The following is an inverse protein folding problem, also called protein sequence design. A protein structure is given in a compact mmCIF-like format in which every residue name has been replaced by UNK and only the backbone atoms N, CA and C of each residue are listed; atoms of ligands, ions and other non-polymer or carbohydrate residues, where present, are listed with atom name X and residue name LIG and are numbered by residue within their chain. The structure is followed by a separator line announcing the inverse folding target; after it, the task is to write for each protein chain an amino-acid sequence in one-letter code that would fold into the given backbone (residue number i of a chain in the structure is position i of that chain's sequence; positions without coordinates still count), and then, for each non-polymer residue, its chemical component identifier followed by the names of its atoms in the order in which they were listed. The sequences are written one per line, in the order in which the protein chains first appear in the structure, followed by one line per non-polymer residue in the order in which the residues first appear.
data_IF_744518232913
#
_entry.id   IF_744518232913
#
_cell.length_a   1.000
_cell.length_b   1.000
_cell.length_c   1.000
_cell.angle_alpha   90.00
_cell.angle_beta   90.00
_cell.angle_gamma   90.00
#
_symmetry.space_group_name_H-M   'P 1'
#
loop_
_entity.id
_entity.type
_entity.pdbx_description
1 polymer ?
#
# COMPACT_ATOMS: atom_id res chain seq x y z
N UNK A 1 -19.54 -11.17 22.66
CA UNK A 1 -19.61 -10.71 21.31
C UNK A 1 -18.78 -9.27 21.48
N UNK A 2 -17.32 -9.38 21.41
CA UNK A 2 -16.29 -8.19 21.10
C UNK A 2 -15.34 -8.75 19.84
N UNK A 3 -15.83 -9.52 19.06
CA UNK A 3 -14.56 -9.84 18.53
C UNK A 3 -14.96 -9.68 16.61
N UNK A 4 -16.03 -8.41 16.31
CA UNK A 4 -16.89 -8.26 14.79
C UNK A 4 -15.98 -7.10 14.53
N UNK A 5 -15.54 -6.03 15.25
CA UNK A 5 -15.37 -4.79 15.03
C UNK A 5 -13.54 -4.61 14.25
N UNK A 6 -12.75 -5.74 14.60
CA UNK A 6 -11.07 -5.49 14.13
C UNK A 6 -11.31 -5.97 13.15
N UNK A 7 -12.26 -6.25 12.10
CA UNK A 7 -12.10 -7.11 10.68
C UNK A 7 -11.55 -5.76 9.44
N UNK A 8 -11.22 -4.72 10.03
CA UNK A 8 -12.10 -3.55 9.45
C UNK A 8 -10.86 -2.61 8.88
N UNK A 9 -9.19 -2.72 9.69
CA UNK A 9 -8.63 -1.61 9.25
C UNK A 9 -8.04 -1.72 7.64
N UNK A 10 -7.88 -2.65 7.58
CA UNK A 10 -6.82 -3.19 6.62
C UNK A 10 -7.84 -3.32 5.19
N UNK A 11 -9.51 -4.71 5.24
CA UNK A 11 -10.08 -4.41 4.30
C UNK A 11 -10.47 -2.96 4.19
N UNK A 12 -10.18 -1.75 5.08
CA UNK A 12 -10.64 -0.21 4.97
C UNK A 12 -9.26 0.10 3.62
N UNK A 13 -8.57 -0.30 3.46
CA UNK A 13 -7.68 -0.07 2.76
C UNK A 13 -7.93 -0.86 0.89
N UNK A 14 -8.78 -1.77 1.54
CA UNK A 14 -8.99 -2.65 0.53
C UNK A 14 -10.83 -2.56 0.29
N UNK A 15 -11.66 -2.44 1.33
CA UNK A 15 -12.96 -2.45 1.86
C UNK A 15 -13.85 -1.06 1.70
N UNK A 16 -13.44 -0.18 1.83
CA UNK A 16 -13.94 1.16 1.53
C UNK A 16 -13.71 1.77 0.11
N UNK A 17 -13.35 1.00 -0.44
CA UNK A 17 -12.59 1.15 -2.23
C UNK A 17 -13.48 0.61 -3.09
N UNK A 18 -14.13 0.34 -3.13
CA UNK A 18 -15.37 -0.15 -3.81
C UNK A 18 -15.88 0.72 -4.89
N UNK A 19 -14.97 2.03 -4.77
CA UNK A 19 -14.78 3.27 -5.65
C UNK A 19 -13.85 3.94 -5.28
N UNK A 20 -12.79 4.12 -6.40
CA UNK A 20 -11.27 5.11 -6.44
C UNK A 20 -10.32 4.47 -6.64
N UNK A 21 -10.07 2.95 -6.47
CA UNK A 21 -8.48 2.13 -5.64
C UNK A 21 -8.27 2.07 -7.67
N UNK A 22 -7.07 2.38 -7.89
CA UNK A 22 -6.42 1.57 -8.86
C UNK A 22 -5.75 0.24 -8.81
N UNK A 23 -6.21 -0.26 -9.95
CA UNK A 23 -5.73 -2.01 -9.99
C UNK A 23 -5.11 -2.23 -11.24
N UNK A 24 -3.94 -3.69 -11.04
CA UNK A 24 -3.76 -4.13 -12.52
C UNK A 24 -4.08 -5.72 -12.57
N UNK A 25 -3.99 -6.22 -13.69
CA UNK A 25 -3.99 -7.62 -14.09
C UNK A 25 -3.15 -8.75 -13.59
N UNK A 26 -1.78 -7.72 -13.06
CA UNK A 26 -0.67 -8.51 -12.79
C UNK A 26 0.31 -7.27 -12.34
N UNK A 27 1.76 -7.98 -11.62
CA UNK A 27 2.79 -6.67 -11.57
C UNK A 27 3.18 -5.85 -13.23
N UNK A 28 3.03 -4.29 -13.03
CA UNK A 28 3.20 -3.30 -13.81
C UNK A 28 4.59 -3.32 -13.62
N UNK A 29 5.37 -2.70 -12.33
CA UNK A 29 6.13 -2.38 -11.93
C UNK A 29 7.47 -3.52 -11.66
N UNK A 30 8.41 -3.59 -12.21
CA UNK A 30 9.16 -5.16 -12.44
C UNK A 30 11.01 -4.56 -11.42
N UNK A 31 10.99 -3.00 -11.90
CA UNK A 31 12.56 -2.97 -11.17
C UNK A 31 12.63 -2.66 -9.55
N UNK A 32 12.32 -3.76 -8.77
CA UNK A 32 11.74 -3.50 -7.56
C UNK A 32 14.00 -3.74 -6.74
N UNK A 33 13.51 -3.17 -5.77
CA UNK A 33 14.72 -3.11 -4.86
C UNK A 33 14.22 -2.86 -3.42
N UNK A 34 15.46 -3.61 -2.16
CA UNK A 34 15.51 -3.37 -1.00
C UNK A 34 15.78 -2.10 -0.11
N UNK A 35 15.04 -1.38 -0.48
CA UNK A 35 15.04 0.47 -0.10
C UNK A 35 15.38 0.19 0.93
N UNK A 36 14.41 -0.63 1.98
CA UNK A 36 13.65 -0.87 2.92
C UNK A 36 14.60 -1.87 3.90
N UNK A 37 15.74 -2.04 3.40
CA UNK A 37 16.54 -3.13 3.70
C UNK A 37 15.83 -4.70 3.71
N UNK A 38 17.41 -5.70 3.90
CA UNK A 38 16.30 -7.13 3.76
C UNK A 38 15.42 -7.17 4.51
N UNK A 39 15.03 -6.90 6.03
CA UNK A 39 14.64 -7.42 6.76
C UNK A 39 12.95 -6.54 7.04
N UNK A 40 12.19 -5.93 7.55
CA UNK A 40 11.29 -5.11 7.77
C UNK A 40 10.53 -5.69 9.09
N UNK A 41 10.60 -4.94 10.39
CA UNK A 41 9.26 -4.95 11.20
C UNK A 41 7.99 -3.24 11.06
N UNK A 42 7.28 -3.55 10.67
CA UNK A 42 6.49 -2.74 10.71
C UNK A 42 5.39 -2.54 11.76
N UNK A 43 5.48 -1.15 12.01
CA UNK A 43 4.11 -1.07 12.92
C UNK A 43 2.98 0.19 11.96
N UNK A 44 2.23 -0.23 11.79
CA UNK A 44 1.19 0.48 11.31
C UNK A 44 -0.23 0.86 11.92
N UNK A 45 -0.33 2.76 11.57
CA UNK A 45 -1.35 3.43 12.68
C UNK A 45 -2.22 3.86 11.82
N UNK A 46 -3.23 3.54 12.06
CA UNK A 46 -4.01 5.03 11.56
C UNK A 46 -4.26 6.27 11.21
N UNK A 47 -4.24 6.67 10.48
CA UNK A 47 -4.15 8.44 10.84
C UNK A 47 -5.55 8.92 10.55
N UNK A 48 -6.75 8.22 10.53
CA UNK A 48 -8.20 8.77 10.88
C UNK A 48 -8.08 9.30 11.85
N UNK A 49 -8.72 10.30 12.22
CA UNK A 49 -9.36 11.37 13.35
C UNK A 49 -9.71 10.06 14.62
N UNK A 50 -9.78 10.44 15.73
CA UNK A 50 -9.96 10.38 16.66
C UNK A 50 -10.41 9.16 17.24
N UNK A 51 -9.73 7.69 16.66
CA UNK A 51 -9.25 6.72 17.24
C UNK A 51 -8.03 6.13 17.37
N UNK A 52 -7.56 6.37 18.99
CA UNK A 52 -6.28 5.44 18.56
C UNK A 52 -6.23 4.24 18.90
N UNK A 53 -5.71 3.71 18.08
CA UNK A 53 -5.95 1.98 17.80
C UNK A 53 -4.38 1.80 18.40
N UNK A 54 -4.30 0.11 18.92
CA UNK A 54 -3.38 -0.15 18.85
C UNK A 54 -2.71 -0.07 17.62
N UNK A 55 -1.07 -0.41 16.86
CA UNK A 55 -0.51 -0.40 16.04
C UNK A 55 -0.75 -2.04 15.60
N UNK A 56 -1.29 -2.18 14.14
CA UNK A 56 -1.00 -3.63 13.73
C UNK A 56 0.80 -3.69 13.72
N UNK A 57 0.86 -5.20 13.99
CA UNK A 57 2.36 -5.35 13.55
C UNK A 57 2.39 -6.10 12.31
N UNK A 58 3.45 -6.24 11.66
CA UNK A 58 3.32 -7.14 10.66
C UNK A 58 4.91 -7.33 10.26
N UNK A 59 5.53 -8.18 9.87
CA UNK A 59 7.02 -8.80 9.57
C UNK A 59 7.27 -9.14 8.37
N UNK A 60 8.39 -8.58 7.41
CA UNK A 60 8.48 -8.73 5.70
C UNK A 60 10.17 -9.34 5.61
N UNK A 61 10.54 -10.03 5.05
CA UNK A 61 11.81 -10.07 4.61
C UNK A 61 11.72 -10.16 3.08
N UNK A 62 12.78 -9.74 2.31
CA UNK A 62 13.40 -9.33 1.01
C UNK A 62 13.33 -11.17 0.47
N UNK A 63 13.15 -11.54 -0.39
CA UNK A 63 13.69 -12.50 -0.69
C UNK A 63 14.36 -12.56 -2.15
N UNK A 64 14.80 -11.41 -2.60
CA UNK A 64 15.61 -11.22 -3.66
C UNK A 64 14.60 -10.51 -5.12
N UNK A 65 13.61 -10.72 -4.77
CA UNK A 65 12.54 -9.48 -5.59
C UNK A 65 11.26 -9.02 -5.24
N UNK A 66 11.27 -9.64 -4.23
CA UNK A 66 9.73 -8.60 -3.63
C UNK A 66 9.85 -9.13 -1.93
N UNK A 67 9.37 -8.20 -0.90
CA UNK A 67 8.87 -8.66 0.36
C UNK A 67 7.72 -9.56 0.78
N UNK A 68 7.86 -11.01 0.98
CA UNK A 68 7.27 -11.11 1.66
C UNK A 68 7.10 -11.33 2.79
N UNK A 69 5.49 -11.97 3.36
CA UNK A 69 5.72 -11.52 4.86
C UNK A 69 5.96 -13.06 5.79
N UNK A 70 6.67 -12.35 6.59
CA UNK A 70 7.24 -13.62 7.57
C UNK A 70 6.59 -13.56 8.77
N UNK A 71 5.89 -13.07 9.05
CA UNK A 71 4.84 -13.05 10.73
C UNK A 71 4.01 -11.40 10.80
N UNK A 72 3.12 -11.79 11.74
CA UNK A 72 2.00 -10.94 12.29
C UNK A 72 1.01 -11.12 11.54
N UNK A 73 -0.02 -9.74 11.78
CA UNK A 73 -1.30 -9.57 11.47
C UNK A 73 -1.58 -8.71 10.63
N UNK A 74 -1.06 -8.57 9.17
CA UNK A 74 -1.60 -7.62 8.08
C UNK A 74 -1.83 -9.22 6.92
N UNK A 75 -3.12 -9.72 7.30
CA UNK A 75 -3.57 -11.05 6.77
C UNK A 75 -3.91 -11.02 5.07
N UNK A 76 -4.31 -10.05 4.59
CA UNK A 76 -4.66 -9.73 3.39
C UNK A 76 -3.29 -9.21 2.94
N UNK A 77 -2.72 -8.77 3.43
CA UNK A 77 -1.23 -8.64 2.01
C UNK A 77 -0.30 -9.71 2.11
N UNK A 78 0.14 -10.37 0.87
CA UNK A 78 0.83 -11.54 0.74
C UNK A 78 2.39 -11.21 0.87
N UNK A 79 2.78 -10.02 0.12
CA UNK A 79 3.77 -9.57 -0.66
C UNK A 79 3.73 -8.14 -1.24
N UNK A 80 4.79 -7.50 -1.35
CA UNK A 80 5.07 -6.31 -1.82
C UNK A 80 6.27 -6.13 -2.58
N UNK A 81 6.18 -5.04 -3.69
CA UNK A 81 7.99 -4.43 -3.93
C UNK A 81 7.63 -2.71 -3.40
N UNK A 82 8.76 -2.65 -3.42
CA UNK A 82 8.64 -0.69 -3.37
C UNK A 82 9.85 -0.53 -4.51
N UNK A 83 9.32 0.85 -5.19
CA UNK A 83 9.90 1.29 -6.44
C UNK A 83 10.09 3.20 -6.52
N UNK A 84 10.98 3.75 -7.21
CA UNK A 84 11.66 4.86 -6.89
C UNK A 84 10.10 5.51 -7.47
N UNK A 85 9.41 6.69 -7.25
CA UNK A 85 9.15 7.26 -7.77
C UNK A 85 9.59 8.93 -7.58
N UNK A 86 8.73 10.09 -8.00
CA UNK A 86 9.32 11.70 -8.25
C UNK A 86 9.63 12.14 -6.62
N UNK A 87 10.28 12.98 -6.45
CA UNK A 87 10.59 13.54 -5.25
C UNK A 87 11.00 12.73 -3.58
N UNK A 88 11.63 12.38 -4.16
CA UNK A 88 12.07 11.05 -2.70
C UNK A 88 10.68 10.27 -2.43
N UNK A 89 9.44 10.73 -3.29
CA UNK A 89 8.38 9.25 -2.78
C UNK A 89 8.75 8.29 -3.52
N UNK A 90 7.95 7.03 -2.83
CA UNK A 90 8.34 5.72 -3.77
C UNK A 90 6.38 5.07 -3.66
N UNK A 91 6.64 4.17 -4.98
CA UNK A 91 5.68 3.11 -4.94
C UNK A 91 5.47 1.80 -3.93
N UNK A 92 4.51 1.76 -3.37
CA UNK A 92 4.22 0.12 -3.47
C UNK A 92 3.49 -0.48 -4.10
N UNK A 93 4.48 -1.30 -4.73
CA UNK A 93 2.82 -2.26 -5.21
C UNK A 93 2.52 -3.86 -4.98
N UNK A 94 1.84 -4.05 -4.32
CA UNK A 94 0.85 -4.80 -3.28
C UNK A 94 0.62 -5.97 -4.42
N UNK A 95 0.79 -7.58 -3.63
CA UNK A 95 -0.43 -8.31 -4.03
C UNK A 95 -1.36 -9.23 -3.32
N UNK A 96 -2.24 -9.23 -3.14
CA UNK A 96 -3.47 -9.81 -1.74
C UNK A 96 -3.18 -11.37 -2.09
N UNK A 97 -3.62 -12.08 -0.93
CA UNK A 97 -3.06 -13.23 -1.03
C UNK A 97 -4.37 -14.04 -1.58
N UNK A 98 -5.70 -13.60 -1.57
CA UNK A 98 -6.67 -14.01 -2.12
C UNK A 98 -6.84 -13.72 -3.77
N UNK A 99 -6.13 -12.48 -4.14
CA UNK A 99 -6.20 -12.10 -5.83
C UNK A 99 -4.82 -12.09 -6.14
N UNK A 100 -3.73 -13.04 -6.36
CA UNK A 100 -2.19 -12.60 -5.86
C UNK A 100 -2.07 -12.66 -7.85
N UNK A 101 -3.17 -12.52 -8.65
CA UNK A 101 -2.99 -12.13 -9.58
C UNK A 101 -3.55 -10.31 -10.33
N UNK A 102 -3.85 -9.91 -8.82
CA UNK A 102 -4.28 -8.37 -8.81
C UNK A 102 -3.31 -7.44 -8.49
N UNK A 103 -2.31 -6.53 -8.97
CA UNK A 103 -1.74 -5.51 -7.84
C UNK A 103 -2.57 -4.21 -7.84
N UNK A 104 -2.30 -4.06 -6.51
CA UNK A 104 -2.57 -2.59 -5.78
C UNK A 104 -1.73 -1.81 -5.79
N UNK A 105 -1.87 -0.27 -5.28
CA UNK A 105 -0.43 0.50 -5.39
C UNK A 105 -1.02 1.22 -5.01
N UNK A 106 0.01 2.24 -3.73
CA UNK A 106 0.33 3.15 -2.70
C UNK A 106 1.66 3.70 -3.09
N UNK A 107 1.06 5.53 -2.65
CA UNK A 107 2.30 6.20 -2.42
C UNK A 107 2.95 5.87 -1.42
N UNK A 108 4.09 5.63 -1.06
CA UNK A 108 4.68 5.83 0.04
C UNK A 108 5.82 7.02 -0.14
N UNK A 109 5.52 7.77 0.86
CA UNK A 109 6.19 9.27 1.67
C UNK A 109 6.81 8.89 2.72
N UNK A 110 7.90 9.37 2.71
CA UNK A 110 8.67 10.05 3.98
C UNK A 110 8.81 10.84 4.88
N UNK A 111 8.12 10.62 6.17
CA UNK A 111 7.55 12.15 7.05
C UNK A 111 9.32 11.69 7.65
N UNK A 112 10.08 11.41 8.54
CA UNK A 112 10.93 11.13 9.42
C UNK A 112 11.71 9.58 9.04
N UNK A 113 12.50 9.69 9.92
CA UNK A 113 13.81 8.50 9.92
C UNK A 113 12.89 7.38 10.41
N UNK A 114 13.03 6.42 9.65
CA UNK A 114 12.15 5.62 9.77
C UNK A 114 10.52 5.19 9.71
N UNK A 115 9.69 6.80 9.46
CA UNK A 115 8.72 6.63 9.58
C UNK A 115 7.69 6.88 8.53
N UNK A 116 7.07 6.46 7.72
CA UNK A 116 6.07 6.97 6.50
C UNK A 116 4.86 7.14 6.49
N UNK A 117 4.20 7.36 5.61
CA UNK A 117 3.08 8.03 4.95
C UNK A 117 2.63 6.86 4.04
N UNK A 118 1.80 6.21 3.99
CA UNK A 118 1.18 5.68 2.61
C UNK A 118 -0.07 5.86 2.33
N UNK A 119 -0.50 6.07 1.40
CA UNK A 119 -1.48 6.74 0.77
C UNK A 119 -2.28 6.05 -0.36
N UNK A 120 -3.36 5.22 -0.48
CA UNK A 120 -3.38 4.41 -1.56
C UNK A 120 -3.51 5.37 -2.93
N UNK A 121 -3.11 4.98 -3.81
CA UNK A 121 -3.68 5.60 -5.35
C UNK A 121 -4.85 5.31 -5.83
N UNK A 122 -5.44 6.69 -5.65
CA UNK A 122 -6.94 6.37 -6.29
C UNK A 122 -7.46 7.17 -7.46
N UNK A 123 -8.09 6.73 -8.37
CA UNK A 123 -8.78 7.11 -9.50
C UNK A 123 -9.27 8.83 -9.32
N UNK A 124 -10.12 8.73 -8.05
CA UNK A 124 -10.93 9.92 -7.56
C UNK A 124 -9.80 10.85 -7.33
N UNK A 125 -8.49 11.07 -7.38
CA UNK A 125 -7.30 12.14 -7.06
C UNK A 125 -7.34 12.56 -8.38
N UNK A 126 -7.72 12.29 -9.53
CA UNK A 126 -7.29 12.39 -10.80
C UNK A 126 -8.52 13.11 -11.47
N UNK A 127 -8.44 14.21 -11.69
CA UNK A 127 -9.63 14.62 -12.79
C UNK A 127 -10.20 13.96 -14.09
N UNK A 128 -10.96 14.29 -14.39
CA UNK A 128 -12.06 13.60 -15.17
C UNK A 128 -11.24 13.14 -16.35
N UNK A 129 -10.82 14.33 -17.02
CA UNK A 129 -10.12 14.20 -18.51
C UNK A 129 -8.95 13.19 -18.37
N UNK A 130 -8.13 13.17 -17.04
CA UNK A 130 -7.31 12.04 -16.92
C UNK A 130 -7.66 10.73 -16.44
N UNK A 131 -9.03 10.61 -15.87
CA UNK A 131 -9.40 9.13 -15.65
C UNK A 131 -10.16 8.65 -16.91
N UNK A 132 -10.76 9.47 -17.49
CA UNK A 132 -11.03 8.89 -18.77
C UNK A 132 -9.95 8.53 -20.00
N UNK A 133 -9.21 9.24 -19.86
CA UNK A 133 -7.97 8.77 -20.50
C UNK A 133 -6.98 7.43 -20.60
N UNK A 134 -6.97 7.33 -18.74
CA UNK A 134 -5.75 6.13 -18.21
C UNK A 134 -6.99 5.36 -17.60
N UNK A 135 -7.98 5.25 -17.62
CA UNK A 135 -8.91 4.32 -16.41
C UNK A 135 -9.27 3.50 -17.68
N UNK A 136 -9.22 2.50 -17.52
CA UNK A 136 -10.40 0.84 -17.89
C UNK A 136 -11.18 0.18 -16.80
N UNK A 137 -12.72 0.58 -17.10
CA UNK A 137 -13.53 -0.12 -16.42
C UNK A 137 -14.41 -1.11 -16.34
N UNK A 138 -13.47 -2.60 -16.65
CA UNK A 138 -14.44 -3.63 -16.84
C UNK A 138 -15.46 -3.96 -16.07
N UNK A 139 -16.89 -3.75 -16.35
CA UNK A 139 -17.89 -4.12 -15.61
C UNK A 139 -18.29 -2.83 -14.39
N UNK A 140 -17.95 -2.53 -14.47
CA UNK A 140 -18.09 -1.22 -13.42
C UNK A 140 -17.37 -1.41 -12.52
N UNK A 141 -15.91 -1.71 -12.28
CA UNK A 141 -15.28 -1.97 -11.65
C UNK A 141 -14.34 -1.37 -10.99
N UNK A 142 -13.12 -1.22 -9.87
CA UNK A 142 -12.22 -0.03 -9.81
C UNK A 142 -11.68 0.14 -11.29
N UNK A 143 -11.01 1.31 -11.71
CA UNK A 143 -10.10 1.52 -12.65
C UNK A 143 -8.76 0.82 -13.00
N UNK A 144 -9.33 -0.03 -13.60
CA UNK A 144 -8.24 -0.78 -14.34
C UNK A 144 -6.75 -0.20 -15.29
N UNK A 145 -5.56 -0.21 -14.71
CA UNK A 145 -4.60 0.44 -15.40
C UNK A 145 -3.56 -0.54 -16.29
N UNK A 146 -2.75 -0.53 -17.15
CA UNK A 146 -2.14 -1.52 -17.41
C UNK A 146 -0.72 -1.54 -17.86
N UNK A 147 -0.48 0.49 -17.99
CA UNK A 147 1.22 0.25 -18.09
C UNK A 147 1.72 1.51 -17.06
N UNK A 148 3.05 1.40 -16.54
CA UNK A 148 4.04 2.63 -15.64
C UNK A 148 3.51 3.96 -15.90
N UNK A 149 2.93 4.29 -17.38
CA UNK A 149 2.81 5.76 -17.16
C UNK A 149 1.54 5.97 -16.93
N UNK A 150 0.27 5.22 -16.87
CA UNK A 150 -1.05 5.50 -16.67
C UNK A 150 -1.04 5.56 -14.90
N UNK A 151 0.24 4.32 -14.05
CA UNK A 151 0.16 4.62 -12.71
C UNK A 151 0.82 5.61 -12.20
N UNK A 152 2.26 6.33 -12.61
CA UNK A 152 2.88 7.57 -12.71
C UNK A 152 1.50 9.30 -12.67
N UNK A 153 0.64 8.67 -13.73
CA UNK A 153 0.09 9.45 -13.88
C UNK A 153 -1.25 9.72 -12.48
N UNK A 154 -1.82 8.57 -12.21
CA UNK A 154 -2.41 8.95 -11.21
C UNK A 154 -1.76 8.99 -9.89
N UNK A 155 -0.35 8.53 -9.72
CA UNK A 155 0.57 9.28 -8.79
C UNK A 155 0.68 9.85 -8.34
N UNK A 156 0.78 11.07 -9.14
CA UNK A 156 1.34 12.03 -9.37
C UNK A 156 0.07 12.96 -8.63
N UNK A 157 -1.20 13.27 -9.33
CA UNK A 157 -2.34 13.13 -8.89
C UNK A 157 -2.66 12.93 -7.56
N UNK A 158 -2.60 12.06 -6.65
CA UNK A 158 -2.76 11.64 -5.54
C UNK A 158 -1.86 12.28 -4.32
N UNK A 159 -0.56 12.46 -4.83
CA UNK A 159 0.64 13.17 -4.85
C UNK A 159 0.83 14.72 -4.31
N UNK A 160 -0.08 15.03 -5.48
CA UNK A 160 -0.88 16.50 -5.45
C UNK A 160 -1.72 16.82 -4.30
N UNK A 161 -2.50 16.08 -4.75
CA UNK A 161 -4.35 16.06 -4.32
C UNK A 161 -3.99 15.75 -2.33
N UNK A 162 -3.58 14.99 -2.04
CA UNK A 162 -3.42 14.64 -0.72
C UNK A 162 -2.20 14.53 0.21
N UNK A 163 -1.54 16.02 0.00
CA UNK A 163 0.07 16.13 0.80
C UNK A 163 -0.09 15.60 2.33
N UNK A 164 -1.27 15.96 3.40
CA UNK A 164 -1.31 15.51 4.76
C UNK A 164 -2.06 14.35 5.03
N UNK A 165 -3.01 14.62 3.94
CA UNK A 165 -4.55 13.76 5.07
C UNK A 165 -4.79 12.15 4.55
N UNK A 166 -4.77 11.74 5.42
CA UNK A 166 -5.37 9.99 5.48
C UNK A 166 -4.23 8.94 5.10
N UNK A 167 -4.46 7.85 4.85
CA UNK A 167 -3.82 7.05 4.33
C UNK A 167 -2.97 6.66 5.72
N UNK A 168 -1.99 5.74 5.96
CA UNK A 168 -1.49 4.63 7.05
C UNK A 168 0.20 5.59 7.60
N UNK A 169 0.28 5.72 8.77
CA UNK A 169 1.46 5.95 9.57
C UNK A 169 2.28 4.53 9.39
N UNK A 170 3.09 4.02 8.84
CA UNK A 170 4.17 2.94 8.66
C UNK A 170 5.58 3.76 9.52
N UNK A 171 5.35 2.52 10.69
CA UNK A 171 6.95 2.75 11.38
C UNK A 171 8.38 1.75 11.15
N UNK A 172 9.25 2.01 10.89
CA UNK A 172 9.79 0.75 10.45
C UNK A 172 10.75 0.83 12.31
N UNK A 173 10.82 -0.84 12.96
CA UNK A 173 11.14 -1.20 14.11
C UNK A 173 12.38 -1.98 13.51
N UNK A 174 13.65 -1.62 13.76
CA UNK A 174 14.49 -1.86 13.51
C UNK A 174 14.83 -2.74 15.26
N UNK A 175 14.10 -3.02 15.90
CA UNK A 175 14.51 -3.86 16.79
C UNK A 175 13.95 -5.46 16.96
N UNK A 176 15.15 -6.13 16.63
CA UNK A 176 15.18 -7.39 16.87
C UNK A 176 14.37 -8.14 17.31
N UNK A 177 13.54 -8.95 17.04
CA UNK A 177 12.81 -9.53 17.83
C UNK A 177 12.73 -10.45 18.58
N UNK A 178 12.95 -11.35 20.12
CA UNK A 178 13.74 -12.04 20.32
C UNK A 178 12.35 -13.24 19.47
N UNK A 179 13.24 -13.93 19.37
CA UNK A 179 12.72 -15.17 18.35
C UNK A 179 12.15 -15.85 20.18
N UNK A 180 10.66 -16.21 20.14
CA UNK A 180 10.40 -17.63 21.28
C UNK A 180 10.70 -18.51 20.78
N UNK A 181 11.44 -19.29 21.14
CA UNK A 181 12.12 -20.52 21.74
C UNK A 181 11.03 -21.33 21.47
N UNK A 182 10.23 -22.24 19.93
CA UNK A 182 9.28 -23.16 20.85
C UNK A 182 9.58 -24.29 21.56
#
# INVERSE_FOLDING_TARGET
MKSFLFRAAFAVLCGLALTGCIDSSGPILTDAQPVLGPRLNLQLYSLREGHAHDPERASFAWDGKLYVRSGGGMKDVSSFTVHEFEAGDTIIQSSQLRHPQIAEYALMRKLAEGVYQVIAIGEDDADEPTRAANCKHPGGAACRIETREQLFTFARATAAKRKTDGGLAIRLDDTPRPQRRQ
#
